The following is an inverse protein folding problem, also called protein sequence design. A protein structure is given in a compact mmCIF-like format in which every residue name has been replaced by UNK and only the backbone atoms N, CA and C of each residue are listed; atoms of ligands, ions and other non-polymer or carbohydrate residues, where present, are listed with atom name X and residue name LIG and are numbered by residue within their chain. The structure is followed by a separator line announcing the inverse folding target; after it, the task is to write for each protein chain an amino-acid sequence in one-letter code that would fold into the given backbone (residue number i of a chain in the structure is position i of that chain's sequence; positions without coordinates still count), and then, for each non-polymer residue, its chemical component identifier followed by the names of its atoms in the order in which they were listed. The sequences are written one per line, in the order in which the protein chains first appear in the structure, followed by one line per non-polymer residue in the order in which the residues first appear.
data_IF_628134375929
#
_entry.id   IF_628134375929
#
_cell.length_a   1.000
_cell.length_b   1.000
_cell.length_c   1.000
_cell.angle_alpha   90.00
_cell.angle_beta   90.00
_cell.angle_gamma   90.00
#
_symmetry.space_group_name_H-M   'P 1'
#
loop_
_entity.id
_entity.type
_entity.pdbx_description
1 polymer ?
#
# COMPACT_ATOMS: atom_id res chain seq x y z
N UNK A 1 -83.58 24.78 -65.11
CA UNK A 1 -83.15 25.31 -65.80
C UNK A 1 -81.82 25.92 -64.75
N UNK A 2 -80.96 26.22 -65.81
CA UNK A 2 -80.18 25.11 -66.76
C UNK A 2 -78.61 25.38 -66.99
N UNK A 3 -77.45 24.69 -67.96
CA UNK A 3 -76.32 24.18 -68.36
C UNK A 3 -76.46 25.46 -69.36
N UNK A 4 -75.28 25.69 -70.01
CA UNK A 4 -73.77 24.91 -70.14
C UNK A 4 -72.91 26.03 -70.04
N UNK A 5 -71.67 25.72 -70.63
CA UNK A 5 -70.43 24.42 -71.17
C UNK A 5 -69.34 24.55 -71.17
N UNK A 6 -68.31 23.94 -71.27
CA UNK A 6 -68.37 22.49 -71.06
C UNK A 6 -66.77 22.24 -71.27
N UNK A 7 -66.33 21.33 -71.97
CA UNK A 7 -64.92 20.56 -72.48
C UNK A 7 -63.78 19.89 -71.35
N UNK A 8 -62.65 18.90 -71.77
CA UNK A 8 -62.45 18.45 -70.74
C UNK A 8 -61.04 17.54 -71.69
N UNK A 9 -59.59 17.15 -70.96
CA UNK A 9 -58.33 16.70 -71.20
C UNK A 9 -57.33 17.70 -71.87
N UNK A 10 -56.08 17.46 -71.82
CA UNK A 10 -55.57 16.55 -71.18
C UNK A 10 -53.68 16.74 -70.98
N UNK A 11 -53.23 16.57 -69.65
CA UNK A 11 -51.73 16.31 -69.86
C UNK A 11 -50.14 17.09 -70.67
N UNK A 12 -49.19 16.90 -69.35
CA UNK A 12 -48.07 16.98 -70.07
C UNK A 12 -46.59 18.30 -69.85
N UNK A 13 -45.87 17.67 -69.37
CA UNK A 13 -44.38 18.28 -69.11
C UNK A 13 -43.56 19.18 -68.94
N UNK A 14 -42.92 19.18 -67.80
CA UNK A 14 -41.30 19.93 -67.71
C UNK A 14 -41.23 21.20 -68.03
N UNK A 15 -40.65 22.35 -66.77
CA UNK A 15 -39.78 22.68 -66.79
C UNK A 15 -38.71 22.39 -65.34
N UNK A 16 -37.39 22.06 -65.43
CA UNK A 16 -36.42 21.50 -64.92
C UNK A 16 -36.21 22.28 -63.85
N UNK A 17 -35.79 21.67 -62.47
CA UNK A 17 -34.94 22.72 -61.63
C UNK A 17 -33.67 22.05 -60.77
N UNK A 18 -32.51 22.27 -61.25
CA UNK A 18 -31.69 21.27 -60.69
C UNK A 18 -31.54 20.86 -59.14
N UNK A 19 -31.70 19.10 -58.82
CA UNK A 19 -31.32 19.67 -57.40
C UNK A 19 -30.23 18.38 -57.27
N UNK A 20 -29.25 19.20 -57.15
CA UNK A 20 -27.74 18.47 -56.46
C UNK A 20 -27.90 17.66 -55.99
N UNK A 21 -27.08 16.71 -56.43
CA UNK A 21 -26.98 15.63 -55.51
C UNK A 21 -26.45 16.06 -54.38
N UNK A 22 -26.97 15.53 -53.34
CA UNK A 22 -26.11 15.68 -52.20
C UNK A 22 -24.93 14.76 -51.89
N UNK A 23 -24.11 15.47 -51.49
CA UNK A 23 -22.24 14.24 -52.00
C UNK A 23 -22.58 13.19 -50.99
N UNK A 24 -22.68 11.96 -51.39
CA UNK A 24 -22.61 11.15 -50.96
C UNK A 24 -21.40 10.58 -49.79
N UNK A 25 -21.87 11.38 -48.44
CA UNK A 25 -20.61 10.86 -47.09
C UNK A 25 -20.44 9.88 -47.45
N UNK A 26 -19.22 9.42 -48.02
CA UNK A 26 -19.02 8.19 -47.55
C UNK A 26 -18.97 7.19 -46.14
N UNK A 27 -19.83 6.64 -45.94
CA UNK A 27 -19.89 5.95 -45.02
C UNK A 27 -18.96 5.07 -44.76
N UNK A 28 -17.77 5.62 -44.29
CA UNK A 28 -16.93 4.61 -44.02
C UNK A 28 -17.20 3.32 -43.10
N UNK A 29 -17.59 2.08 -44.06
CA UNK A 29 -17.59 0.95 -42.72
C UNK A 29 -16.46 0.71 -41.85
N UNK A 30 -17.05 1.32 -40.58
CA UNK A 30 -15.87 1.14 -39.36
C UNK A 30 -16.39 -0.23 -39.11
N UNK A 31 -15.46 -1.38 -39.32
CA UNK A 31 -15.67 -2.58 -38.78
C UNK A 31 -16.30 -2.59 -37.27
N UNK A 32 -16.98 -3.40 -36.82
CA UNK A 32 -17.40 -3.26 -35.57
C UNK A 32 -16.24 -3.10 -34.48
N UNK A 33 -16.48 -2.78 -33.47
CA UNK A 33 -14.82 -2.41 -32.66
C UNK A 33 -13.89 -3.68 -32.17
N UNK A 34 -13.33 -4.05 -33.25
CA UNK A 34 -12.09 -4.91 -32.41
C UNK A 34 -11.63 -4.93 -31.30
N UNK A 35 -12.18 -3.38 -30.56
CA UNK A 35 -11.26 -2.79 -29.60
C UNK A 35 -10.78 -3.89 -27.76
N UNK A 36 -12.70 -4.87 -27.86
CA UNK A 36 -12.34 -5.57 -26.89
C UNK A 36 -11.31 -6.67 -27.11
N UNK A 37 -11.54 -7.17 -28.69
CA UNK A 37 -10.47 -8.37 -28.78
C UNK A 37 -8.73 -7.99 -28.30
N UNK A 38 -8.50 -6.12 -29.15
CA UNK A 38 -7.00 -6.16 -29.01
C UNK A 38 -6.96 -5.59 -26.73
N UNK A 39 -8.07 -5.02 -26.21
CA UNK A 39 -7.98 -5.15 -25.20
C UNK A 39 -7.26 -6.54 -24.01
N UNK A 40 -8.28 -7.76 -24.63
CA UNK A 40 -8.38 -9.04 -24.15
C UNK A 40 -6.81 -9.43 -24.69
N UNK A 41 -6.26 -9.14 -25.65
CA UNK A 41 -5.24 -9.50 -26.94
C UNK A 41 -3.65 -8.85 -25.35
N UNK A 42 -4.12 -7.85 -25.64
CA UNK A 42 -2.88 -6.58 -24.51
C UNK A 42 -3.05 -7.20 -23.05
N UNK A 43 -3.87 -7.64 -22.43
CA UNK A 43 -4.30 -8.17 -21.11
C UNK A 43 -3.71 -9.57 -21.48
N UNK A 44 -4.48 -10.78 -22.50
CA UNK A 44 -3.58 -11.77 -22.03
C UNK A 44 -2.27 -11.57 -22.08
N UNK A 45 -1.14 -11.09 -23.44
CA UNK A 45 0.19 -11.08 -23.05
C UNK A 45 0.79 -10.38 -21.78
N UNK A 46 0.15 -9.13 -21.44
CA UNK A 46 0.64 -8.80 -20.09
C UNK A 46 0.77 -9.65 -18.78
N UNK A 47 -0.51 -10.52 -18.69
CA UNK A 47 -0.69 -11.34 -17.65
C UNK A 47 0.32 -12.80 -17.92
N UNK A 48 0.32 -13.19 -19.24
CA UNK A 48 1.50 -14.41 -19.34
C UNK A 48 3.09 -14.13 -19.29
N UNK A 49 3.79 -12.44 -19.29
CA UNK A 49 4.92 -12.36 -19.00
C UNK A 49 4.72 -11.55 -17.68
N UNK A 50 3.94 -11.66 -17.01
CA UNK A 50 3.74 -11.48 -15.12
C UNK A 50 3.85 -13.25 -14.89
N UNK A 51 3.15 -13.85 -15.15
CA UNK A 51 3.28 -15.37 -15.20
C UNK A 51 4.52 -15.89 -15.26
N UNK A 52 5.53 -15.71 -16.79
CA UNK A 52 6.34 -16.20 -16.75
C UNK A 52 7.41 -15.71 -16.10
N UNK A 53 7.66 -14.30 -15.76
CA UNK A 53 8.41 -13.60 -14.55
C UNK A 53 8.71 -14.29 -12.75
N UNK A 54 7.16 -14.59 -12.97
CA UNK A 54 7.01 -14.96 -11.71
C UNK A 54 7.13 -16.49 -11.45
N UNK A 55 6.59 -17.32 -12.55
CA UNK A 55 7.79 -18.85 -12.50
C UNK A 55 9.08 -18.98 -12.59
N UNK A 56 10.13 -17.84 -13.64
CA UNK A 56 11.63 -17.85 -13.29
C UNK A 56 11.82 -17.05 -12.05
N UNK A 57 11.28 -16.53 -11.32
CA UNK A 57 11.40 -15.86 -9.57
C UNK A 57 11.62 -16.91 -8.95
N UNK A 58 10.28 -17.93 -9.26
CA UNK A 58 10.66 -19.33 -8.33
C UNK A 58 11.42 -20.39 -8.74
N UNK A 59 11.70 -20.74 -9.76
CA UNK A 59 12.86 -21.57 -10.41
C UNK A 59 13.85 -21.37 -9.77
N UNK A 60 14.67 -19.72 -9.88
CA UNK A 60 15.60 -19.33 -9.78
C UNK A 60 15.73 -19.64 -8.00
N UNK A 61 15.17 -18.95 -7.28
CA UNK A 61 14.99 -19.26 -5.96
C UNK A 61 15.21 -20.82 -5.42
N UNK A 62 14.14 -21.65 -5.97
CA UNK A 62 14.33 -23.17 -5.55
C UNK A 62 15.68 -23.64 -6.01
N UNK A 63 16.46 -23.37 -6.91
CA UNK A 63 17.85 -23.87 -7.61
C UNK A 63 19.08 -23.03 -6.96
N UNK A 64 18.56 -21.80 -6.35
CA UNK A 64 19.82 -21.37 -5.41
C UNK A 64 19.81 -21.43 -4.30
N UNK A 65 18.88 -21.23 -3.46
CA UNK A 65 18.40 -21.86 -2.33
C UNK A 65 17.72 -23.01 -1.43
N UNK A 66 17.48 -23.83 -2.33
CA UNK A 66 17.04 -25.17 -1.74
C UNK A 66 15.57 -25.28 -1.41
N UNK A 67 14.84 -24.09 -1.70
CA UNK A 67 13.49 -24.20 -0.53
C UNK A 67 12.26 -24.11 -1.50
N UNK A 68 11.88 -25.34 -0.61
CA UNK A 68 10.38 -26.03 -1.56
C UNK A 68 8.92 -24.94 -0.40
N UNK A 69 9.45 -24.47 0.46
CA UNK A 69 8.42 -23.59 1.26
C UNK A 69 9.50 -22.64 2.33
N UNK A 70 9.22 -21.21 2.03
CA UNK A 70 9.86 -20.48 2.90
C UNK A 70 10.12 -19.46 2.63
N UNK A 71 11.83 -18.66 2.98
CA UNK A 71 11.88 -16.80 2.88
C UNK A 71 13.61 -17.59 1.96
N UNK A 72 13.91 -16.72 0.89
CA UNK A 72 15.17 -16.86 0.84
C UNK A 72 15.74 -15.58 1.61
N UNK A 73 16.76 -15.25 1.55
CA UNK A 73 17.51 -14.21 1.66
C UNK A 73 18.62 -14.31 1.09
N UNK A 74 18.50 -13.09 -0.12
CA UNK A 74 19.48 -12.54 -1.02
C UNK A 74 20.43 -11.06 -1.23
N UNK A 75 21.61 -11.41 -1.12
CA UNK A 75 22.57 -10.03 -0.81
C UNK A 75 22.21 -9.27 -1.81
N UNK A 76 21.30 -8.75 -2.46
CA UNK A 76 21.65 -7.91 -3.88
C UNK A 76 20.99 -6.21 -3.22
N UNK A 77 21.29 -5.37 -3.40
CA UNK A 77 20.92 -3.79 -3.28
C UNK A 77 19.86 -3.47 -4.62
N UNK A 78 18.70 -3.81 -4.83
CA UNK A 78 17.97 -3.10 -5.88
C UNK A 78 16.60 -2.69 -4.85
N UNK A 79 16.60 -1.26 -5.47
CA UNK A 79 15.45 -0.36 -4.36
C UNK A 79 14.53 -0.57 -5.39
N UNK A 80 13.38 -1.99 -5.33
CA UNK A 80 12.61 -2.17 -5.97
C UNK A 80 11.31 -2.65 -5.35
N UNK A 81 10.49 -2.56 -4.62
CA UNK A 81 9.57 -2.67 -3.83
C UNK A 81 8.67 -3.50 -4.74
N UNK A 82 7.97 -4.77 -4.29
CA UNK A 82 6.78 -5.39 -4.85
C UNK A 82 6.36 -5.97 -3.94
N UNK A 83 5.08 -6.79 -3.79
CA UNK A 83 4.32 -7.37 -2.82
C UNK A 83 4.42 -8.83 -2.56
N UNK A 84 5.69 -9.15 -3.40
CA UNK A 84 6.64 -10.71 -3.66
C UNK A 84 7.91 -10.38 -3.17
N UNK A 85 8.36 -9.41 -3.30
CA UNK A 85 10.23 -9.00 -3.18
C UNK A 85 9.79 -7.88 -2.54
N UNK A 86 10.64 -7.81 -1.34
CA UNK A 86 10.88 -6.84 0.19
C UNK A 86 12.06 -6.87 0.28
N UNK A 87 12.84 -6.01 0.17
CA UNK A 87 14.12 -5.15 1.17
C UNK A 87 13.85 -5.28 2.64
N UNK A 88 14.55 -6.34 3.60
CA UNK A 88 14.72 -5.76 4.79
C UNK A 88 16.17 -5.12 5.06
N UNK A 89 15.79 -3.60 5.35
CA UNK A 89 17.05 -3.25 6.24
C UNK A 89 17.11 -4.27 7.13
N UNK A 90 18.63 -4.11 7.25
CA UNK A 90 18.66 -5.06 8.91
C UNK A 90 18.79 -4.26 10.18
N UNK A 91 17.70 -4.68 10.36
CA UNK A 91 16.97 -4.16 12.26
C UNK A 91 18.12 -5.57 13.24
N UNK A 92 19.16 -5.11 13.56
CA UNK A 92 19.60 -6.29 14.41
C UNK A 92 19.06 -6.51 15.59
N UNK A 93 18.04 -7.26 15.87
CA UNK A 93 18.01 -7.75 17.53
C UNK A 93 19.72 -8.29 18.21
N UNK A 94 20.25 -7.55 19.19
CA UNK A 94 21.31 -6.93 19.80
C UNK A 94 21.25 -7.92 21.20
N UNK A 95 21.97 -7.82 21.77
CA UNK A 95 21.98 -7.86 23.43
C UNK A 95 22.69 -6.98 24.19
N UNK A 96 22.27 -6.05 25.83
CA UNK A 96 22.61 -5.05 25.91
C UNK A 96 22.97 -5.83 27.57
N UNK A 97 24.39 -5.37 27.82
CA UNK A 97 24.55 -6.20 29.48
C UNK A 97 25.16 -4.69 29.96
N UNK A 98 24.90 -4.66 31.39
CA UNK A 98 25.44 -3.64 31.80
C UNK A 98 26.46 -4.17 32.90
N UNK A 99 28.43 -4.46 32.70
CA UNK A 99 28.95 -4.47 33.21
C UNK A 99 30.02 -3.87 34.27
N UNK A 100 30.43 -4.03 35.36
CA UNK A 100 31.45 -3.99 35.99
C UNK A 100 33.01 -3.77 35.20
N UNK A 101 34.17 -2.87 35.31
CA UNK A 101 35.30 -3.59 34.49
C UNK A 101 35.69 -4.60 35.40
N UNK A 102 35.50 -5.43 36.19
CA UNK A 102 35.93 -6.77 37.00
C UNK A 102 35.31 -7.92 35.86
N UNK A 103 34.28 -7.82 35.12
CA UNK A 103 33.96 -8.59 34.24
C UNK A 103 34.89 -8.85 32.99
N UNK A 104 34.92 -7.87 32.28
CA UNK A 104 36.07 -7.87 31.15
C UNK A 104 37.53 -8.41 31.75
N UNK A 105 38.09 -7.70 33.05
CA UNK A 105 39.03 -8.17 33.66
C UNK A 105 39.67 -9.96 33.90
N UNK A 106 38.23 -10.80 33.53
CA UNK A 106 38.24 -11.89 33.58
C UNK A 106 38.47 -12.92 35.06
N UNK A 107 37.37 -12.19 36.32
CA UNK A 107 37.14 -12.81 37.20
C UNK A 107 35.99 -13.84 37.05
N UNK A 108 35.99 -14.54 38.21
CA UNK A 108 34.90 -15.56 38.27
C UNK A 108 33.76 -14.25 38.29
N UNK A 109 32.48 -14.22 37.36
CA UNK A 109 31.59 -13.19 37.26
C UNK A 109 29.96 -13.34 37.53
N UNK A 110 29.49 -12.75 38.70
CA UNK A 110 27.90 -13.05 39.44
C UNK A 110 27.54 -12.07 38.56
N UNK A 111 25.99 -12.00 38.36
CA UNK A 111 24.54 -11.43 37.86
C UNK A 111 23.79 -11.23 39.28
N UNK A 112 23.83 -10.36 39.84
CA UNK A 112 22.55 -9.74 40.66
C UNK A 112 21.30 -9.85 40.42
N UNK A 113 21.20 -9.51 39.35
CA UNK A 113 19.60 -8.86 39.40
C UNK A 113 18.43 -9.82 38.14
N UNK A 114 18.87 -10.91 37.50
CA UNK A 114 18.00 -12.13 36.38
C UNK A 114 18.67 -13.24 36.90
N UNK A 115 18.29 -14.63 36.48
CA UNK A 115 18.50 -15.43 35.94
C UNK A 115 19.06 -15.46 34.97
N UNK A 116 20.73 -16.15 34.20
CA UNK A 116 21.66 -15.80 33.44
C UNK A 116 22.25 -17.24 32.90
N UNK A 117 22.98 -16.86 31.52
CA UNK A 117 23.26 -17.95 30.77
C UNK A 117 24.80 -17.77 30.85
N UNK A 118 25.46 -18.53 31.78
CA UNK A 118 26.82 -18.16 31.52
C UNK A 118 27.81 -18.66 30.57
N UNK A 119 27.23 -19.21 29.33
CA UNK A 119 28.01 -20.14 28.29
C UNK A 119 28.00 -18.75 27.52
N UNK A 120 26.33 -18.24 27.10
CA UNK A 120 26.53 -16.92 26.17
C UNK A 120 27.36 -15.27 26.87
N UNK A 121 27.31 -15.45 28.27
CA UNK A 121 28.17 -14.08 28.90
C UNK A 121 29.37 -14.94 29.03
N UNK A 122 29.89 -15.80 28.83
CA UNK A 122 31.10 -16.67 28.65
C UNK A 122 31.53 -15.89 27.47
N UNK A 123 31.01 -16.23 26.23
CA UNK A 123 31.16 -16.26 25.02
C UNK A 123 31.29 -14.82 24.33
N UNK A 124 30.27 -13.79 25.01
CA UNK A 124 30.25 -12.00 24.90
C UNK A 124 31.43 -11.63 25.06
N UNK A 125 31.98 -12.04 26.96
CA UNK A 125 33.15 -11.89 27.45
C UNK A 125 33.97 -12.20 26.43
N UNK A 126 34.56 -13.18 26.01
CA UNK A 126 35.47 -13.79 25.03
C UNK A 126 35.50 -12.94 23.75
N UNK A 127 34.48 -12.79 22.72
CA UNK A 127 34.52 -11.79 22.11
C UNK A 127 34.61 -9.74 22.38
N UNK A 128 34.42 -9.90 23.28
CA UNK A 128 34.61 -8.59 23.62
C UNK A 128 36.05 -7.81 23.90
N UNK A 129 37.33 -8.30 23.43
CA UNK A 129 38.35 -7.22 23.01
C UNK A 129 38.12 -7.11 21.58
N UNK A 130 37.51 -7.62 21.02
CA UNK A 130 37.41 -7.36 19.20
C UNK A 130 36.06 -6.30 19.26
N UNK A 131 35.74 -5.40 19.88
CA UNK A 131 34.52 -4.71 19.93
C UNK A 131 35.29 -3.38 20.33
N UNK A 132 34.58 -2.52 19.53
CA UNK A 132 34.68 -0.80 19.58
C UNK A 132 35.07 -0.48 20.59
N UNK A 133 35.61 0.20 21.09
CA UNK A 133 35.61 0.96 22.38
C UNK A 133 34.69 2.27 21.98
N UNK A 134 33.46 3.09 22.34
CA UNK A 134 32.90 4.07 21.87
C UNK A 134 32.43 5.22 23.08
N UNK A 135 32.78 6.16 23.04
CA UNK A 135 32.48 7.16 24.15
C UNK A 135 30.69 7.34 25.01
N UNK A 136 30.16 7.82 25.83
CA UNK A 136 29.13 7.41 25.67
C UNK A 136 28.04 8.33 24.80
N UNK A 137 28.32 9.76 24.45
CA UNK A 137 27.37 9.95 23.68
C UNK A 137 27.30 9.64 21.93
N UNK A 138 28.59 9.11 21.85
CA UNK A 138 28.75 8.22 20.57
C UNK A 138 27.94 6.79 20.49
N UNK A 139 27.92 6.16 21.64
CA UNK A 139 27.47 4.79 22.12
C UNK A 139 25.71 5.31 21.80
N UNK A 140 25.15 6.48 22.64
CA UNK A 140 23.86 6.83 22.38
C UNK A 140 23.46 6.86 20.99
N UNK A 141 24.07 7.86 20.01
CA UNK A 141 24.06 7.78 18.55
C UNK A 141 23.75 7.45 17.84
N UNK A 142 24.84 5.96 18.06
CA UNK A 142 24.52 4.73 17.02
C UNK A 142 23.22 4.13 17.33
N UNK A 143 23.41 3.55 18.93
CA UNK A 143 22.39 2.96 19.55
C UNK A 143 20.74 3.16 19.52
N UNK A 144 20.76 4.42 18.96
CA UNK A 144 19.98 5.48 18.64
C UNK A 144 18.74 5.30 17.45
N UNK A 145 19.71 4.24 16.98
CA UNK A 145 18.67 3.75 15.18
C UNK A 145 19.42 2.72 15.27
N UNK A 146 18.13 1.66 15.58
CA UNK A 146 18.48 0.14 15.56
C UNK A 146 18.39 -0.56 14.27
N UNK A 147 19.36 0.38 13.28
CA UNK A 147 19.52 -0.15 11.67
C UNK A 147 21.30 0.52 11.58
N UNK A 148 21.79 -0.85 11.02
CA UNK A 148 23.12 -0.40 11.00
C UNK A 148 24.60 -1.11 11.42
N UNK A 149 25.52 -1.23 10.69
CA UNK A 149 26.61 -2.25 11.37
C UNK A 149 27.04 -2.69 13.23
N UNK A 150 26.50 -2.53 13.59
CA UNK A 150 26.49 -3.09 14.80
C UNK A 150 25.61 -3.65 15.66
N UNK A 151 25.66 -4.43 16.84
CA UNK A 151 25.39 -5.49 17.34
C UNK A 151 24.99 -5.43 18.94
N UNK A 152 25.79 -6.89 19.80
CA UNK A 152 25.99 -6.43 20.85
C UNK A 152 26.53 -5.66 21.72
N UNK A 153 26.16 -5.20 22.84
CA UNK A 153 26.78 -3.75 23.35
C UNK A 153 26.88 -4.45 24.95
N UNK A 154 28.23 -3.49 25.35
CA UNK A 154 28.48 -4.10 26.73
C UNK A 154 28.37 -2.63 27.18
N UNK A 155 27.91 -2.34 27.85
CA UNK A 155 28.06 -0.93 28.84
C UNK A 155 29.43 -0.89 30.04
N UNK A 156 30.00 -0.39 30.27
CA UNK A 156 31.00 -0.35 30.88
C UNK A 156 31.42 0.41 32.23
N UNK A 157 30.99 0.71 33.35
CA UNK A 157 30.65 1.08 34.63
C UNK A 157 32.15 1.58 34.95
N UNK A 158 31.67 2.96 35.54
CA UNK A 158 33.49 3.74 36.02
C UNK A 158 33.48 3.10 37.40
N UNK A 159 32.55 2.76 38.41
CA UNK A 159 32.86 2.27 39.30
C UNK A 159 33.39 0.54 39.20
N UNK A 160 33.69 0.23 40.07
CA UNK A 160 34.02 -1.61 40.32
C UNK A 160 32.91 -2.35 41.34
N UNK A 161 31.98 -2.92 41.24
CA UNK A 161 31.56 -3.16 42.32
C UNK A 161 31.45 -4.80 42.89
N UNK A 162 30.94 -5.12 43.74
CA UNK A 162 31.41 -6.38 44.48
C UNK A 162 30.29 -7.26 43.17
N UNK A 163 29.83 -6.97 42.49
CA UNK A 163 28.77 -7.74 41.21
C UNK A 163 29.66 -7.19 39.97
N UNK A 164 29.68 -7.79 38.64
CA UNK A 164 30.38 -8.17 37.47
C UNK A 164 29.33 -7.52 36.75
N UNK A 165 28.10 -8.17 36.82
CA UNK A 165 27.10 -7.74 35.68
C UNK A 165 25.72 -7.17 36.53
N UNK A 166 25.31 -6.22 36.23
CA UNK A 166 24.10 -5.40 36.39
C UNK A 166 22.95 -5.28 36.32
N UNK A 167 22.90 -5.40 34.76
CA UNK A 167 21.64 -5.88 34.39
C UNK A 167 22.00 -6.27 32.65
N UNK A 168 21.28 -7.35 32.25
CA UNK A 168 21.43 -7.87 30.54
C UNK A 168 20.42 -7.84 30.11
N UNK A 169 19.81 -7.41 29.19
CA UNK A 169 18.58 -7.82 28.00
C UNK A 169 18.92 -8.59 26.84
N UNK A 170 18.25 -9.18 26.50
CA UNK A 170 18.03 -10.08 25.00
C UNK A 170 17.06 -9.69 23.98
N UNK A 171 17.37 -9.57 23.02
CA UNK A 171 16.58 -9.51 21.77
C UNK A 171 16.63 -7.99 22.01
N UNK A 172 17.24 -7.17 22.28
CA UNK A 172 16.67 -5.38 22.33
C UNK A 172 17.22 -5.02 20.57
N UNK A 173 15.72 -4.18 20.48
CA UNK A 173 16.14 -4.07 19.19
C UNK A 173 15.13 -5.29 17.88
N UNK A 174 14.17 -3.99 18.11
CA UNK A 174 13.00 -4.53 16.96
C UNK A 174 12.63 -3.44 16.49
N UNK A 175 11.56 -3.26 15.73
CA UNK A 175 10.74 -2.06 15.49
C UNK A 175 10.18 -1.14 16.17
N UNK A 176 9.98 -1.34 17.50
CA UNK A 176 9.47 -0.75 18.77
C UNK A 176 10.20 0.54 19.16
N UNK A 177 9.28 1.56 19.57
CA UNK A 177 9.56 2.92 20.47
C UNK A 177 9.64 2.68 21.54
N UNK A 178 9.72 1.11 21.83
CA UNK A 178 10.18 1.01 23.53
C UNK A 178 11.33 0.50 23.27
N UNK A 179 12.24 -0.14 21.97
CA UNK A 179 13.43 -0.92 22.43
C UNK A 179 14.61 0.02 23.16
N UNK A 180 15.00 1.16 22.78
CA UNK A 180 15.66 2.17 23.07
C UNK A 180 15.57 2.00 25.19
N UNK A 181 14.62 2.02 25.40
CA UNK A 181 14.60 2.38 26.75
C UNK A 181 15.63 1.93 27.71
N UNK A 182 16.19 0.79 27.28
CA UNK A 182 17.88 0.62 28.02
C UNK A 182 18.97 2.05 28.40
N UNK A 183 18.90 2.87 27.09
CA UNK A 183 19.30 3.85 26.56
C UNK A 183 19.10 4.65 27.66
N UNK A 184 17.52 4.94 28.37
CA UNK A 184 17.19 5.90 28.52
C UNK A 184 16.45 5.53 30.36
N UNK A 185 16.29 6.40 31.04
CA UNK A 185 16.18 6.28 32.53
C UNK A 185 14.41 5.58 33.03
N UNK A 186 14.66 4.92 33.18
CA UNK A 186 13.09 4.03 33.73
C UNK A 186 11.90 4.75 34.44
N UNK A 187 12.27 6.06 34.67
CA UNK A 187 11.62 7.33 35.13
C UNK A 187 10.59 7.94 34.21
N UNK A 188 11.17 7.96 33.00
CA UNK A 188 10.47 8.22 31.44
C UNK A 188 9.02 6.93 30.81
N UNK A 189 9.12 5.92 32.06
CA UNK A 189 7.86 5.18 31.59
C UNK A 189 6.10 5.75 31.89
N UNK A 190 6.23 6.87 32.18
CA UNK A 190 4.87 7.35 31.74
C UNK A 190 4.76 8.47 30.20
N UNK A 191 4.53 7.30 29.05
CA UNK A 191 3.87 8.14 27.85
C UNK A 191 4.72 8.81 27.47
N UNK A 192 5.84 8.73 27.52
CA UNK A 192 6.83 9.72 27.06
C UNK A 192 7.90 9.32 26.00
N UNK A 193 8.12 9.27 24.60
CA UNK A 193 9.26 9.57 23.73
C UNK A 193 10.70 9.73 24.36
N UNK A 194 11.35 9.25 24.39
CA UNK A 194 13.01 9.15 25.29
C UNK A 194 13.92 10.22 23.85
N UNK A 195 13.97 11.28 24.16
CA UNK A 195 14.08 12.51 23.50
C UNK A 195 16.09 12.23 23.53
N UNK A 196 16.23 11.22 22.76
CA UNK A 196 17.45 11.07 22.28
C UNK A 196 18.66 11.78 21.56
N UNK A 197 18.45 13.08 21.78
CA UNK A 197 18.83 13.90 21.14
C UNK A 197 19.00 15.01 22.21
N UNK A 198 18.29 15.29 23.13
CA UNK A 198 18.84 15.74 24.41
C UNK A 198 19.41 15.18 25.10
N UNK A 199 19.15 13.29 25.40
CA UNK A 199 19.59 12.75 26.30
C UNK A 199 21.13 12.39 26.01
N UNK A 200 21.57 12.61 24.20
CA UNK A 200 22.91 12.59 24.08
C UNK A 200 23.46 14.06 24.17
N UNK A 201 22.81 15.29 24.90
CA UNK A 201 23.60 16.33 24.96
C UNK A 201 23.72 16.09 26.86
N UNK A 202 22.61 15.97 27.29
CA UNK A 202 22.83 16.03 28.70
C UNK A 202 23.94 14.87 29.50
N UNK A 203 24.21 13.76 28.83
CA UNK A 203 24.74 12.94 28.89
C UNK A 203 26.29 13.29 28.99
N UNK A 204 26.49 14.13 27.77
CA UNK A 204 27.79 14.89 27.57
C UNK A 204 28.46 15.91 28.35
N UNK A 205 27.30 16.23 29.30
CA UNK A 205 27.44 17.38 30.73
C UNK A 205 27.27 16.97 31.73
N UNK A 206 26.87 16.08 31.96
CA UNK A 206 26.59 15.52 33.65
C UNK A 206 26.53 13.75 33.70
N UNK A 207 27.50 12.98 32.55
CA UNK A 207 27.96 11.81 32.56
C UNK A 207 26.51 10.73 32.21
N UNK A 208 26.78 9.56 31.80
CA UNK A 208 25.38 8.74 31.81
C UNK A 208 24.90 7.85 32.62
N UNK A 209 24.13 7.96 33.36
CA UNK A 209 23.54 7.23 34.82
C UNK A 209 22.34 6.13 34.14
N UNK A 210 22.74 5.04 34.32
CA UNK A 210 21.45 3.99 33.97
C UNK A 210 20.89 3.37 35.61
N UNK A 211 19.81 3.22 36.04
CA UNK A 211 19.14 2.63 36.80
C UNK A 211 19.40 1.13 36.99
N UNK A 212 19.86 0.52 38.15
CA UNK A 212 19.15 -0.96 38.13
C UNK A 212 18.20 -1.40 37.88
N UNK A 213 18.18 -2.88 37.62
CA UNK A 213 17.12 -3.44 37.28
C UNK A 213 15.85 -3.44 38.09
N UNK A 214 14.67 -3.31 37.42
CA UNK A 214 13.67 -3.03 38.23
C UNK A 214 12.93 -4.17 38.44
N UNK A 215 13.40 -5.54 38.40
CA UNK A 215 12.66 -6.77 37.88
C UNK A 215 12.82 -7.66 39.98
N UNK A 216 14.30 -6.84 40.80
CA UNK A 216 14.60 -7.46 41.56
C UNK A 216 14.94 -6.56 42.08
N UNK A 217 14.57 -6.35 43.27
CA UNK A 217 14.47 -4.84 44.78
C UNK A 217 15.64 -5.22 45.54
N UNK A 218 17.23 -5.12 45.65
CA UNK A 218 18.39 -5.50 46.79
C UNK A 218 18.88 -4.24 46.76
N UNK A 219 20.32 -4.48 47.13
CA UNK A 219 21.43 -3.32 48.08
C UNK A 219 21.41 -3.04 46.55
N UNK A 220 21.74 -3.95 45.32
CA UNK A 220 22.78 -3.82 44.25
C UNK A 220 21.76 -3.47 43.21
N UNK A 221 20.17 -4.12 42.83
CA UNK A 221 19.77 -4.11 41.95
C UNK A 221 18.22 -3.07 42.18
N UNK A 222 17.73 -1.96 41.40
CA UNK A 222 16.62 -1.46 41.85
C UNK A 222 16.43 -0.03 41.43
N UNK A 223 15.26 0.82 41.17
CA UNK A 223 15.45 2.24 40.47
C UNK A 223 16.07 3.30 41.03
N UNK A 224 16.51 3.01 42.52
CA UNK A 224 17.49 4.20 43.51
C UNK A 224 18.78 3.99 43.28
N UNK A 225 19.20 2.61 43.08
CA UNK A 225 20.63 2.00 42.73
C UNK A 225 21.51 2.69 41.13
N UNK A 226 22.17 3.58 40.72
CA UNK A 226 22.27 4.09 39.71
C UNK A 226 24.02 4.19 39.67
N UNK A 227 24.14 3.80 38.33
CA UNK A 227 25.44 3.06 37.68
C UNK A 227 25.82 4.13 36.95
N UNK A 228 26.95 5.29 37.15
CA UNK A 228 27.86 5.61 35.96
C UNK A 228 28.27 5.10 35.09
N UNK A 229 27.80 5.13 33.67
CA UNK A 229 28.83 4.18 32.70
C UNK A 229 29.95 5.46 32.07
N UNK A 230 31.43 4.83 32.05
CA UNK A 230 32.10 5.01 31.44
C UNK A 230 32.73 5.40 29.97
N UNK A 231 32.02 4.07 29.61
CA UNK A 231 32.04 3.55 27.57
C UNK A 231 31.30 2.64 27.79
N UNK A 232 31.20 2.90 26.08
CA UNK A 232 30.62 1.36 25.68
C UNK A 232 31.76 0.33 24.71
N UNK A 233 31.32 -1.13 24.50
CA UNK A 233 32.14 -1.67 23.82
C UNK A 233 30.89 -2.47 22.83
N UNK A 234 30.92 -1.86 21.60
CA UNK A 234 30.20 -2.19 20.72
C UNK A 234 30.21 -3.05 19.48
N UNK A 235 29.83 -4.29 19.47
CA UNK A 235 29.69 -5.30 18.39
C UNK A 235 29.82 -4.67 16.92
N UNK A 236 31.03 -4.44 16.49
CA UNK A 236 30.86 -4.44 14.55
C UNK A 236 30.11 -5.58 14.36
N UNK A 237 29.31 -5.37 13.06
CA UNK A 237 28.64 -6.37 12.39
C UNK A 237 28.86 -5.74 11.07
N UNK A 238 28.99 -6.96 10.00
CA UNK A 238 28.64 -6.73 8.65
C UNK A 238 26.95 -6.36 8.50
N UNK A 239 26.84 -5.37 7.73
CA UNK A 239 25.44 -4.91 7.52
C UNK A 239 24.74 -6.06 6.12
N UNK A 240 24.55 -7.35 6.29
CA UNK A 240 23.80 -7.86 5.53
C UNK A 240 22.18 -7.71 5.28
N UNK A 241 22.10 -6.75 4.00
CA UNK A 241 20.83 -6.60 3.50
C UNK A 241 20.02 -8.15 2.97
N UNK A 242 19.05 -7.70 3.17
CA UNK A 242 18.80 -9.74 2.72
C UNK A 242 17.43 -9.40 2.58
N UNK A 243 17.17 -9.13 0.94
CA UNK A 243 15.89 -9.09 0.41
C UNK A 243 15.34 -10.89 0.29
N UNK A 244 13.85 -10.15 0.75
CA UNK A 244 13.23 -11.97 1.46
C UNK A 244 12.49 -11.84 0.37
N UNK A 245 11.92 -13.19 -0.06
CA UNK A 245 10.77 -13.66 -0.93
C UNK A 245 10.03 -14.12 -0.66
N UNK A 246 8.77 -13.96 -0.23
CA UNK A 246 7.43 -14.70 0.30
C UNK A 246 7.18 -15.68 -0.51
N UNK A 247 8.00 -17.15 -1.03
CA UNK A 247 7.46 -18.27 -1.82
C UNK A 247 5.68 -18.38 -1.76
N UNK A 248 5.46 -18.40 -0.44
CA UNK A 248 3.93 -18.60 -1.00
C UNK A 248 2.90 -17.74 -1.59
N UNK A 249 3.26 -16.74 -1.18
CA UNK A 249 3.02 -15.49 -1.81
C UNK A 249 2.92 -15.55 -3.40
N UNK A 250 4.17 -15.83 -3.57
CA UNK A 250 4.84 -15.86 -4.81
C UNK A 250 3.61 -16.87 -5.65
N UNK A 251 3.65 -18.24 -5.11
CA UNK A 251 2.48 -19.24 -5.80
C UNK A 251 1.20 -18.96 -6.17
N UNK A 252 1.11 -17.84 -4.72
CA UNK A 252 -0.44 -17.25 -4.90
C UNK A 252 -0.78 -16.54 -6.02
N UNK A 253 -0.10 -15.42 -6.32
CA UNK A 253 -0.05 -14.59 -7.49
C UNK A 253 0.17 -15.41 -8.71
N UNK A 254 1.22 -16.68 -8.59
CA UNK A 254 1.38 -17.72 -9.79
C UNK A 254 -0.22 -18.10 -10.12
N UNK A 255 -0.55 -18.67 -9.22
CA UNK A 255 -2.26 -19.29 -9.77
C UNK A 255 -3.46 -18.02 -9.62
N UNK A 256 -3.19 -16.87 -9.50
CA UNK A 256 -3.86 -15.71 -9.49
C UNK A 256 -3.65 -15.72 -10.84
N UNK A 257 -2.62 -15.14 -11.84
CA UNK A 257 -2.42 -14.88 -12.91
C UNK A 257 -2.91 -16.31 -14.28
N UNK A 258 -2.46 -17.49 -13.27
CA UNK A 258 -3.02 -18.71 -14.43
C UNK A 258 -4.21 -18.76 -14.80
N UNK A 259 -5.25 -18.60 -13.50
CA UNK A 259 -6.78 -18.62 -14.08
C UNK A 259 -6.88 -17.28 -14.52
N UNK A 260 -6.28 -15.90 -14.35
CA UNK A 260 -6.44 -14.89 -15.24
C UNK A 260 -6.12 -15.08 -16.57
N UNK A 261 -5.48 -15.37 -17.18
CA UNK A 261 -5.10 -16.11 -18.34
C UNK A 261 -5.64 -17.05 -18.81
N UNK A 262 -6.28 -18.10 -18.56
CA UNK A 262 -7.23 -19.05 -18.67
C UNK A 262 -8.60 -18.46 -19.15
N UNK A 263 -8.80 -16.96 -18.35
CA UNK A 263 -9.93 -16.56 -18.35
C UNK A 263 -10.22 -15.77 -19.58
N UNK A 264 -9.09 -15.26 -19.64
CA UNK A 264 -8.78 -14.40 -20.87
C UNK A 264 -8.56 -15.38 -22.09
N UNK A 265 -8.04 -16.31 -22.77
CA UNK A 265 -7.93 -17.32 -23.73
C UNK A 265 -9.39 -18.18 -23.96
N UNK A 266 -10.00 -18.23 -22.66
CA UNK A 266 -11.50 -19.05 -22.75
C UNK A 266 -12.09 -17.48 -23.93
N UNK A 267 -12.20 -16.58 -22.81
CA UNK A 267 -13.21 -15.24 -23.54
C UNK A 267 -12.64 -14.90 -24.79
N UNK A 268 -11.21 -14.62 -25.67
CA UNK A 268 -11.01 -14.26 -26.95
C UNK A 268 -11.28 -15.82 -27.67
N UNK A 269 -11.36 -16.80 -27.15
CA UNK A 269 -11.72 -17.97 -28.29
C UNK A 269 -12.96 -18.96 -28.03
N UNK A 270 -14.01 -18.47 -27.33
CA UNK A 270 -15.14 -18.67 -26.94
C UNK A 270 -16.19 -17.88 -27.10
N UNK A 271 -16.09 -16.48 -26.87
CA UNK A 271 -16.73 -15.19 -27.51
C UNK A 271 -17.09 -15.04 -28.71
N UNK A 272 -17.84 -15.93 -29.21
CA UNK A 272 -18.00 -15.67 -31.08
C UNK A 272 -19.31 -14.17 -31.00
N UNK A 273 -19.65 -13.90 -30.14
CA UNK A 273 -20.66 -12.44 -30.11
C UNK A 273 -19.48 -11.51 -29.60
N UNK A 274 -20.07 -9.89 -29.89
CA UNK A 274 -19.42 -8.85 -29.18
C UNK A 274 -20.05 -8.57 -28.19
N UNK A 275 -19.32 -8.59 -26.86
CA UNK A 275 -19.69 -8.68 -25.09
C UNK A 275 -19.56 -6.82 -25.12
N UNK A 276 -20.66 -6.61 -24.73
CA UNK A 276 -21.55 -5.70 -24.02
C UNK A 276 -20.82 -5.38 -23.04
N UNK A 277 -19.79 -5.47 -22.38
CA UNK A 277 -18.52 -5.40 -21.35
C UNK A 277 -18.97 -4.07 -20.54
N UNK A 278 -19.03 -2.84 -21.64
CA UNK A 278 -19.00 -1.22 -20.95
C UNK A 278 -20.41 -0.41 -21.26
N UNK A 279 -20.57 0.40 -20.44
CA UNK A 279 -21.39 1.37 -21.36
C UNK A 279 -21.33 1.95 -22.59
N UNK A 280 -19.59 2.18 -22.64
CA UNK A 280 -19.74 2.30 -24.02
C UNK A 280 -19.68 1.14 -25.27
N UNK A 281 -19.55 0.17 -24.89
CA UNK A 281 -19.76 -0.80 -25.46
C UNK A 281 -20.84 -1.31 -26.20
N UNK A 282 -22.17 -0.93 -25.15
CA UNK A 282 -23.88 -1.12 -25.34
C UNK A 282 -23.89 0.35 -26.09
N UNK A 283 -23.47 1.63 -25.83
CA UNK A 283 -23.46 2.77 -26.66
C UNK A 283 -23.54 2.35 -28.22
N UNK A 284 -21.98 1.95 -28.47
CA UNK A 284 -21.36 1.72 -29.70
C UNK A 284 -22.54 0.50 -30.59
N UNK A 285 -22.65 -0.64 -29.99
CA UNK A 285 -23.95 -1.69 -30.68
C UNK A 285 -25.22 -0.86 -30.58
N UNK A 286 -25.81 -0.51 -29.72
CA UNK A 286 -27.13 0.08 -30.13
C UNK A 286 -27.12 1.38 -30.91
N UNK A 287 -26.27 2.14 -31.12
CA UNK A 287 -25.90 3.15 -32.34
C UNK A 287 -25.35 2.61 -34.30
N UNK A 288 -24.84 1.16 -33.79
CA UNK A 288 -25.40 0.34 -35.36
C UNK A 288 -25.86 -0.30 -35.18
N UNK A 289 -26.17 -1.14 -34.32
CA UNK A 289 -27.61 -1.89 -34.64
C UNK A 289 -28.86 -1.46 -33.92
N UNK A 290 -29.95 -0.62 -34.32
CA UNK A 290 -31.07 -0.39 -33.36
C UNK A 290 -31.62 -1.25 -33.60
N UNK A 291 -32.57 -1.83 -32.31
CA UNK A 291 -33.22 -2.62 -31.38
C UNK A 291 -34.69 -2.39 -31.79
N UNK A 292 -34.99 -3.22 -32.66
CA UNK A 292 -36.20 -3.73 -33.11
C UNK A 292 -37.44 -3.61 -32.09
N UNK A 293 -37.53 -3.65 -30.83
CA UNK A 293 -38.57 -4.23 -29.61
C UNK A 293 -38.71 -2.05 -29.13
N UNK A 294 -37.40 -1.63 -29.05
CA UNK A 294 -37.23 0.25 -28.38
C UNK A 294 -38.02 0.82 -29.97
N UNK A 295 -37.90 0.79 -31.45
CA UNK A 295 -38.44 1.72 -32.25
C UNK A 295 -39.80 1.82 -31.82
N UNK A 296 -39.86 3.22 -32.10
CA UNK A 296 -40.76 4.31 -32.06
C UNK A 296 -41.33 4.68 -30.51
N UNK A 297 -40.90 3.85 -29.77
CA UNK A 297 -40.74 4.32 -28.38
C UNK A 297 -39.96 5.94 -27.67
N UNK A 298 -40.31 6.46 -26.91
CA UNK A 298 -40.17 7.41 -26.60
C UNK A 298 -38.72 7.60 -25.67
N UNK A 299 -37.97 8.31 -24.87
CA UNK A 299 -36.90 8.14 -24.07
C UNK A 299 -37.02 7.05 -22.87
N UNK A 300 -36.58 6.32 -23.07
CA UNK A 300 -37.05 4.88 -21.62
C UNK A 300 -35.78 5.20 -20.63
N UNK A 301 -36.91 5.25 -19.28
CA UNK A 301 -35.58 4.79 -18.39
C UNK A 301 -35.88 3.65 -17.26
N UNK A 302 -34.86 3.04 -16.88
CA UNK A 302 -34.93 1.69 -16.53
C UNK A 302 -35.64 1.60 -15.40
N UNK A 303 -36.30 2.34 -15.07
CA UNK A 303 -37.68 2.23 -13.87
C UNK A 303 -38.84 2.46 -14.68
N UNK A 304 -38.76 2.79 -15.59
CA UNK A 304 -39.78 2.38 -16.71
C UNK A 304 -39.70 1.39 -17.72
N UNK A 305 -38.71 0.52 -17.85
CA UNK A 305 -38.56 -0.82 -18.35
C UNK A 305 -38.76 -1.78 -17.11
N UNK A 306 -38.62 -1.36 -16.19
CA UNK A 306 -38.66 -2.44 -15.03
C UNK A 306 -40.13 -2.40 -14.66
N UNK A 307 -41.03 -1.32 -15.07
CA UNK A 307 -42.30 -1.40 -15.03
C UNK A 307 -43.00 -1.84 -16.07
N UNK A 308 -42.37 -2.12 -17.24
CA UNK A 308 -43.14 -2.90 -18.28
C UNK A 308 -43.23 -4.13 -18.56
N UNK A 309 -41.74 -4.51 -17.93
CA UNK A 309 -41.80 -6.25 -17.86
C UNK A 309 -42.49 -6.50 -16.52
N UNK A 310 -42.87 -5.88 -15.80
CA UNK A 310 -43.79 -6.40 -14.42
C UNK A 310 -44.95 -6.17 -14.66
N UNK A 311 -45.36 -5.75 -15.66
CA UNK A 311 -47.01 -5.23 -15.76
C UNK A 311 -47.49 -5.39 -16.81
N UNK A 312 -46.96 -5.71 -18.05
CA UNK A 312 -47.07 -5.92 -19.54
C UNK A 312 -47.96 -4.53 -20.43
N UNK A 313 -47.60 -3.86 -19.86
CA UNK A 313 -48.30 -2.51 -20.50
C UNK A 313 -48.12 -2.09 -21.55
N UNK A 314 -48.82 -2.29 -22.88
CA UNK A 314 -48.47 -2.63 -24.44
C UNK A 314 -48.13 -0.65 -24.73
N UNK A 315 -48.75 0.11 -23.87
CA UNK A 315 -48.76 1.88 -24.24
C UNK A 315 -47.84 2.67 -23.74
N UNK A 316 -46.18 2.40 -24.11
CA UNK A 316 -45.08 3.46 -23.56
C UNK A 316 -45.15 4.63 -24.20
N UNK A 317 -46.04 5.10 -25.13
CA UNK A 317 -46.17 6.46 -25.33
C UNK A 317 -46.19 7.57 -24.34
N UNK A 318 -45.48 7.77 -23.27
CA UNK A 318 -45.12 8.89 -22.74
C UNK A 318 -44.48 10.32 -23.64
N UNK A 319 -45.60 11.28 -23.99
CA UNK A 319 -45.14 12.26 -24.41
C UNK A 319 -43.79 13.08 -24.15
N UNK A 320 -42.64 13.11 -24.67
CA UNK A 320 -41.84 14.45 -24.69
C UNK A 320 -41.73 15.11 -24.30
N UNK A 321 -41.35 15.47 -22.98
CA UNK A 321 -41.07 17.40 -22.03
C UNK A 321 -39.36 17.08 -21.87
N UNK A 322 -38.77 18.58 -22.72
CA UNK A 322 -37.84 19.47 -22.08
C UNK A 322 -37.79 19.59 -20.38
N UNK A 323 -37.04 19.09 -19.63
CA UNK A 323 -37.05 19.49 -18.47
C UNK A 323 -35.47 19.65 -18.57
N UNK A 324 -35.26 21.07 -19.01
CA UNK A 324 -32.97 21.15 -18.68
C UNK A 324 -32.78 21.11 -17.76
N UNK A 325 -31.93 19.67 -17.24
CA UNK A 325 -31.21 19.53 -16.04
C UNK A 325 -29.83 20.30 -16.26
N UNK A 326 -29.02 20.20 -15.19
CA UNK A 326 -28.12 20.74 -14.84
C UNK A 326 -26.72 19.51 -15.41
N UNK A 327 -26.34 19.33 -16.24
CA UNK A 327 -25.69 17.97 -16.26
C UNK A 327 -24.92 17.22 -15.08
N UNK A 328 -24.14 17.85 -13.97
CA UNK A 328 -24.60 17.09 -12.68
C UNK A 328 -25.39 16.08 -12.03
N UNK A 329 -26.69 16.35 -12.19
CA UNK A 329 -28.07 16.00 -12.34
C UNK A 329 -28.46 14.95 -13.23
N UNK A 330 -27.53 14.31 -13.66
CA UNK A 330 -27.23 13.02 -14.47
C UNK A 330 -26.96 11.66 -13.32
N UNK A 331 -26.01 12.24 -12.15
CA UNK A 331 -26.23 11.44 -10.91
C UNK A 331 -27.18 12.01 -10.15
N UNK A 332 -27.65 11.12 -9.31
CA UNK A 332 -28.25 11.38 -7.89
C UNK A 332 -27.35 11.68 -6.89
N UNK A 333 -27.57 13.47 -5.97
CA UNK A 333 -26.85 14.05 -5.11
C UNK A 333 -26.51 12.69 -4.00
N UNK A 334 -27.21 12.34 -3.54
CA UNK A 334 -27.14 10.65 -2.42
C UNK A 334 -25.95 9.98 -3.04
N UNK A 335 -25.51 9.57 -4.47
CA UNK A 335 -24.09 9.04 -4.81
C UNK A 335 -23.00 9.61 -4.49
N UNK A 336 -23.22 11.13 -5.10
CA UNK A 336 -22.31 12.08 -4.53
C UNK A 336 -22.03 12.44 -3.46
N UNK A 337 -22.34 13.06 -2.70
CA UNK A 337 -22.76 12.61 -1.08
C UNK A 337 -21.72 11.74 -0.60
N UNK A 338 -22.19 10.04 -0.99
CA UNK A 338 -21.53 9.55 -0.23
C UNK A 338 -20.19 9.04 -0.73
N UNK A 339 -19.89 8.97 -2.22
CA UNK A 339 -18.68 8.62 -3.08
C UNK A 339 -17.35 9.75 -2.35
N UNK A 340 -17.72 11.58 -2.21
CA UNK A 340 -17.03 11.97 -1.31
C UNK A 340 -16.90 12.06 -0.23
N UNK A 341 -18.14 11.61 0.44
CA UNK A 341 -17.92 11.17 2.08
C UNK A 341 -16.70 10.39 2.25
N UNK A 342 -16.99 9.01 1.75
CA UNK A 342 -15.90 7.96 1.74
C UNK A 342 -14.30 8.35 1.41
N UNK A 343 -14.24 9.26 0.29
CA UNK A 343 -12.90 9.62 -0.38
C UNK A 343 -12.49 10.77 0.62
N UNK A 344 -13.06 11.35 1.37
CA UNK A 344 -13.21 12.38 2.76
C UNK A 344 -12.18 11.63 3.75
N UNK A 345 -13.16 10.77 4.14
CA UNK A 345 -13.02 9.88 5.34
C UNK A 345 -11.75 9.14 5.14
N UNK A 346 -11.22 8.22 3.56
CA UNK A 346 -10.31 7.80 3.37
C UNK A 346 -9.32 8.80 3.57
N UNK A 347 -9.13 9.65 2.91
CA UNK A 347 -8.20 11.07 3.33
C UNK A 347 -7.75 11.29 4.52
N UNK A 348 -8.84 11.83 5.49
CA UNK A 348 -9.22 11.97 7.08
C UNK A 348 -8.12 10.75 7.70
N UNK A 349 -8.22 9.48 7.01
CA UNK A 349 -7.30 8.37 7.88
C UNK A 349 -6.08 8.49 7.33
N UNK A 350 -5.71 8.82 6.06
CA UNK A 350 -4.37 8.64 6.13
C UNK A 350 -3.48 10.10 6.80
N UNK A 351 -4.50 11.22 7.10
CA UNK A 351 -3.81 12.47 7.51
C UNK A 351 -3.65 12.01 9.25
N UNK A 352 -4.48 11.27 9.78
CA UNK A 352 -4.18 10.85 11.26
C UNK A 352 -3.33 9.70 11.18
N UNK A 353 -3.08 9.10 10.28
CA UNK A 353 -2.11 8.22 10.39
C UNK A 353 -0.83 9.00 10.09
N UNK A 354 -0.47 10.16 9.02
CA UNK A 354 0.62 10.83 8.95
C UNK A 354 0.82 11.59 10.44
N UNK A 355 -0.08 12.29 11.19
CA UNK A 355 0.20 12.96 12.39
C UNK A 355 0.64 12.20 13.15
N UNK A 356 0.76 11.06 13.53
CA UNK A 356 0.51 10.13 14.52
C UNK A 356 2.59 9.67 13.72
N UNK A 357 2.33 9.34 12.62
CA UNK A 357 4.05 9.16 12.10
C UNK A 357 5.11 10.32 12.56
N UNK A 358 4.36 11.58 12.38
CA UNK A 358 5.25 12.74 12.51
C UNK A 358 5.46 13.11 13.78
N UNK A 359 4.40 12.95 14.73
CA UNK A 359 5.05 12.98 16.19
C UNK A 359 5.85 11.74 16.59
N UNK A 360 5.39 10.71 16.30
CA UNK A 360 6.84 9.58 16.38
C UNK A 360 8.08 9.95 16.32
N UNK A 361 7.93 10.49 14.56
CA UNK A 361 9.22 10.98 14.26
C UNK A 361 9.81 12.20 14.67
N UNK A 362 9.27 13.25 15.32
CA UNK A 362 9.57 14.21 16.32
C UNK A 362 9.65 14.04 17.76
N UNK A 363 9.73 12.88 18.44
CA UNK A 363 9.59 12.61 19.29
C UNK A 363 11.25 11.99 19.61
N UNK A 364 11.59 11.63 18.30
CA UNK A 364 13.49 10.95 17.98
C UNK A 364 13.90 12.41 18.06
N UNK A 365 13.84 13.49 17.72
CA UNK A 365 14.15 14.83 17.43
C UNK A 365 14.83 14.61 16.07
N UNK A 366 14.25 14.12 14.94
CA UNK A 366 14.31 14.04 13.88
C UNK A 366 13.47 15.23 13.34
N UNK A 367 14.41 16.16 12.16
CA UNK A 367 13.61 17.37 11.43
C UNK A 367 12.21 16.63 11.02
N UNK A 368 11.07 17.42 11.38
CA UNK A 368 9.97 17.24 10.75
C UNK A 368 9.67 18.54 9.89
N UNK A 369 10.55 19.62 9.99
CA UNK A 369 10.14 20.34 8.29
C UNK A 369 10.06 19.81 7.01
N UNK A 370 9.75 20.33 5.98
CA UNK A 370 9.11 19.93 4.85
C UNK A 370 10.90 19.67 4.20
N UNK A 371 11.50 20.58 4.62
CA UNK A 371 13.12 19.79 4.14
C UNK A 371 13.44 19.20 4.83
N UNK A 372 13.07 18.68 6.13
CA UNK A 372 13.84 17.56 6.79
C UNK A 372 13.15 16.23 6.52
N UNK A 373 11.61 16.38 6.37
CA UNK A 373 10.84 15.31 5.41
C UNK A 373 11.57 14.88 3.90
N UNK A 374 11.73 16.22 2.97
CA UNK A 374 12.42 15.95 2.07
C UNK A 374 13.68 15.02 1.87
N UNK A 375 14.44 15.61 2.78
CA UNK A 375 15.85 14.60 2.88
C UNK A 375 15.76 13.55 3.28
N UNK A 376 15.40 12.65 3.79
CA UNK A 376 15.11 11.23 3.86
C UNK A 376 14.56 10.75 2.99
N UNK A 377 13.97 11.59 1.24
CA UNK A 377 13.73 11.02 0.08
C UNK A 377 12.52 9.88 -0.52
N UNK A 378 11.92 10.07 -1.21
CA UNK A 378 10.75 9.32 -1.76
C UNK A 378 11.01 8.10 -2.00
N UNK A 379 10.40 7.05 -1.10
CA UNK A 379 10.30 5.80 -1.19
C UNK A 379 11.54 5.24 -0.33
N UNK A 380 12.36 5.52 0.07
CA UNK A 380 13.57 5.05 0.72
C UNK A 380 12.95 4.32 2.39
N UNK A 381 13.54 3.66 2.65
CA UNK A 381 13.53 3.13 4.63
C UNK A 381 14.11 4.27 5.47
N UNK A 382 13.24 5.07 6.32
CA UNK A 382 13.43 5.67 7.33
C UNK A 382 13.49 4.90 8.65
N UNK A 383 14.99 4.55 8.91
CA UNK A 383 15.01 3.90 10.26
C UNK A 383 14.09 3.43 10.68
N UNK A 384 14.08 4.63 11.61
CA UNK A 384 12.85 5.11 13.12
C UNK A 384 11.46 5.22 12.73
N UNK A 385 10.83 5.09 11.55
CA UNK A 385 9.51 4.57 11.08
C UNK A 385 8.88 4.06 10.80
N UNK A 386 9.28 2.63 11.10
CA UNK A 386 8.94 1.56 10.75
C UNK A 386 7.93 1.52 11.69
N UNK A 387 6.65 1.07 11.30
CA UNK A 387 5.57 0.52 11.98
C UNK A 387 5.48 -0.64 12.65
N UNK A 388 6.26 -0.68 13.89
CA UNK A 388 5.86 -1.65 14.98
C UNK A 388 3.93 -1.67 14.81
N UNK A 389 4.05 -3.37 14.90
CA UNK A 389 2.55 -4.20 13.94
C UNK A 389 2.35 -4.89 15.29
N UNK A 390 3.24 -5.32 16.47
CA UNK A 390 3.08 -6.43 17.34
C UNK A 390 1.84 -6.27 17.94
N UNK A 391 1.33 -5.19 18.31
CA UNK A 391 -0.36 -5.36 18.62
C UNK A 391 -1.16 -6.55 17.90
N UNK A 392 -1.07 -6.49 16.44
CA UNK A 392 -1.62 -7.36 15.24
C UNK A 392 -0.88 -8.07 15.22
N UNK A 393 -0.08 -8.50 15.33
CA UNK A 393 1.59 -9.68 15.09
C UNK A 393 1.66 -10.27 16.21
N UNK A 394 1.70 -9.93 17.28
CA UNK A 394 2.70 -10.91 18.57
C UNK A 394 2.20 -12.18 19.28
N UNK A 395 3.17 -13.29 18.85
CA UNK A 395 3.01 -14.51 19.32
C UNK A 395 2.81 -15.44 17.35
N UNK A 396 2.32 -15.01 17.02
CA UNK A 396 1.96 -15.02 15.52
C UNK A 396 3.62 -15.47 14.55
N UNK A 397 3.20 -16.55 13.80
CA UNK A 397 4.26 -17.02 13.05
C UNK A 397 5.24 -16.15 11.75
N UNK A 398 6.13 -15.91 11.39
CA UNK A 398 6.77 -15.16 10.55
C UNK A 398 5.84 -14.84 9.46
N UNK A 399 5.75 -16.25 8.78
CA UNK A 399 4.72 -16.20 7.53
C UNK A 399 3.94 -15.51 7.61
N UNK A 400 2.94 -15.64 8.48
CA UNK A 400 1.16 -14.61 9.17
C UNK A 400 2.13 -13.50 9.46
N UNK A 401 2.93 -12.81 9.42
CA UNK A 401 3.14 -11.43 10.36
C UNK A 401 3.22 -10.88 8.69
N UNK A 402 4.64 -11.35 7.98
CA UNK A 402 4.62 -10.62 6.37
C UNK A 402 3.63 -11.09 5.65
N UNK A 403 2.33 -11.42 5.86
CA UNK A 403 1.02 -11.85 4.84
C UNK A 403 0.27 -10.50 5.23
N UNK A 404 0.19 -10.05 6.71
CA UNK A 404 -0.52 -9.31 7.31
C UNK A 404 0.29 -7.74 6.90
N UNK A 405 1.29 -7.51 6.96
CA UNK A 405 2.05 -6.52 6.43
C UNK A 405 2.35 -6.12 4.92
N UNK A 406 2.03 -7.23 4.12
CA UNK A 406 2.05 -7.36 2.92
C UNK A 406 0.02 -6.95 2.39
N UNK A 407 -0.67 -7.29 3.06
CA UNK A 407 -2.36 -6.68 3.07
C UNK A 407 -2.25 -5.58 3.40
N UNK A 408 -2.06 -4.78 4.42
CA UNK A 408 -1.87 -3.79 5.13
C UNK A 408 -1.03 -2.36 4.36
N UNK A 409 -0.12 -3.11 3.48
CA UNK A 409 0.70 -1.81 2.55
C UNK A 409 0.16 -1.74 1.28
N UNK A 410 -0.43 -3.20 0.64
CA UNK A 410 -1.38 -2.67 -0.48
C UNK A 410 -2.92 -2.62 -0.37
N UNK A 411 -3.58 -2.12 0.70
CA UNK A 411 -4.62 -1.78 0.78
C UNK A 411 -5.42 -0.41 0.60
N UNK A 412 -4.22 0.72 0.95
CA UNK A 412 -4.46 1.80 -0.09
C UNK A 412 -4.53 1.70 -1.38
N UNK A 413 -3.91 0.87 -2.03
CA UNK A 413 -3.83 0.35 -3.88
C UNK A 413 -5.24 0.36 -4.07
N UNK A 414 -5.42 -0.59 -3.76
CA UNK A 414 -7.06 -1.60 -3.43
C UNK A 414 -8.56 -0.42 -3.37
N UNK A 415 -8.46 0.48 -2.65
CA UNK A 415 -9.32 1.48 -2.04
C UNK A 415 -8.88 2.53 -3.06
N UNK A 416 -7.73 3.33 -3.81
CA UNK A 416 -7.76 3.79 -4.47
C UNK A 416 -8.18 3.30 -5.84
N UNK A 417 -8.22 1.93 -6.16
CA UNK A 417 -8.39 1.29 -7.51
C UNK A 417 -10.04 1.31 -7.22
N UNK A 418 -11.07 0.95 -6.40
CA UNK A 418 -12.35 1.46 -6.07
C UNK A 418 -12.69 2.69 -6.20
N UNK A 419 -12.04 3.51 -6.16
CA UNK A 419 -12.45 5.19 -5.93
C UNK A 419 -12.58 5.32 -7.41
N UNK A 420 -11.59 4.64 -7.94
CA UNK A 420 -11.34 5.01 -9.46
C UNK A 420 -12.07 4.35 -10.39
N UNK A 421 -12.58 3.58 -9.94
CA UNK A 421 -14.10 2.94 -10.94
C UNK A 421 -15.41 3.62 -10.48
N UNK A 422 -15.54 4.00 -9.40
CA UNK A 422 -16.69 4.75 -8.82
C UNK A 422 -16.98 5.97 -9.61
N UNK A 423 -15.43 6.93 -9.53
CA UNK A 423 -15.77 7.89 -10.15
C UNK A 423 -15.77 7.77 -11.49
N UNK A 424 -15.35 7.10 -12.27
CA UNK A 424 -15.04 7.00 -13.85
C UNK A 424 -16.88 6.73 -14.04
N UNK A 425 -17.70 5.56 -13.11
CA UNK A 425 -18.79 5.55 -13.98
C UNK A 425 -20.08 6.42 -13.01
N UNK A 426 -19.23 7.56 -12.22
CA UNK A 426 -19.90 9.15 -11.85
C UNK A 426 -19.72 10.14 -12.74
N UNK A 427 -18.58 10.03 -13.51
CA UNK A 427 -18.14 11.23 -14.28
C UNK A 427 -18.84 10.60 -15.74
N UNK A 428 -18.83 9.16 -16.48
CA UNK A 428 -19.29 9.13 -17.75
C UNK A 428 -20.77 9.19 -17.71
N UNK A 429 -21.77 9.27 -16.84
CA UNK A 429 -22.92 9.74 -16.79
C UNK A 429 -22.94 11.16 -17.25
N UNK A 430 -22.16 11.62 -16.82
CA UNK A 430 -22.71 13.13 -17.49
C UNK A 430 -22.42 13.71 -18.90
N UNK A 431 -21.65 13.27 -19.44
CA UNK A 431 -21.72 13.64 -21.49
C UNK A 431 -22.52 12.27 -21.63
N UNK A 432 -23.04 11.19 -21.15
CA UNK A 432 -23.77 10.32 -21.47
C UNK A 432 -25.33 11.60 -21.50
N UNK A 433 -25.88 12.01 -20.68
CA UNK A 433 -27.02 12.72 -20.32
C UNK A 433 -26.82 13.82 -21.13
N UNK A 434 -25.45 14.19 -21.65
CA UNK A 434 -25.78 16.11 -22.22
C UNK A 434 -25.67 15.28 -23.98
N UNK A 435 -25.64 14.16 -24.37
CA UNK A 435 -25.09 13.58 -25.67
C UNK A 435 -26.68 13.26 -25.89
N UNK A 436 -26.94 12.32 -24.79
CA UNK A 436 -29.03 12.61 -25.24
C UNK A 436 -29.64 13.55 -25.30
N UNK A 437 -29.24 14.57 -24.56
CA UNK A 437 -29.86 16.03 -24.47
C UNK A 437 -29.88 16.70 -26.35
N UNK A 438 -28.56 16.82 -26.87
CA UNK A 438 -28.01 17.05 -27.71
C UNK A 438 -28.81 16.26 -29.03
N UNK A 439 -28.82 15.22 -29.48
CA UNK A 439 -29.17 14.13 -30.36
C UNK A 439 -30.63 14.17 -30.74
N UNK A 440 -31.47 14.89 -29.24
CA UNK A 440 -32.68 15.30 -29.84
C UNK A 440 -33.21 16.14 -29.89
N UNK A 441 -32.06 17.20 -29.80
CA UNK A 441 -32.48 18.83 -30.43
C UNK A 441 -32.22 18.73 -32.08
N UNK A 442 -31.69 17.77 -32.30
CA UNK A 442 -31.64 17.98 -33.72
C UNK A 442 -32.43 17.21 -34.75
N UNK A 443 -33.14 16.48 -34.03
CA UNK A 443 -34.40 15.48 -34.30
C UNK A 443 -35.78 16.22 -33.67
N UNK A 444 -35.68 17.53 -33.54
CA UNK A 444 -37.20 18.08 -33.30
C UNK A 444 -37.48 19.22 -34.07
N UNK A 445 -37.04 19.19 -35.67
CA UNK A 445 -37.22 20.23 -36.88
C UNK A 445 -37.63 19.58 -38.21
#
# INVERSE_FOLDING_TARGET
MAQPEAVFTTADENVETAHQPSKKRKTTRQCPSKGWRVAILVGSITTAIALAINCGVLGWVRTHYDLDYGIASIEFAVNSYNSIVFDSTAVNTFSTVTATPGFLNGTAFNVACMSWDEEWLSELRRSAPTYIRLEPAECIQIYARPQGSYANVILVTKDNGPIEIVDYQRNVGGAGLGDCIWICDQTYHEGRVCPMKELAADVTANGWRLPGSTKVENEYCGRNTRFMIDYCLAQHTQETCQIFVATPLLVVVIACNFVKLACFVVTLFGLQFSPLITIGDAVESFLDEKDTRTVGFGVLTAATICQWTNKGTRTLNKPWAVKKRRGFAAVSVCRWILSNLAFLLFLAAGFVLLALSLESVRGLGLDTSVSGLASFGLGKPIPDSSINLDFIVADSPLYYNMLVCVIIANTPQLIVSVFYLVYNDLLTRIPQQANSDRHRSSNSH
#
